data_IF_515437007923
#
_entry.id   IF_515437007923
#
_cell.length_a   1.000
_cell.length_b   1.000
_cell.length_c   1.000
_cell.angle_alpha   90.00
_cell.angle_beta   90.00
_cell.angle_gamma   90.00
#
_symmetry.space_group_name_H-M   'P 1'
#
loop_
_entity.id
_entity.type
_entity.pdbx_description
1 polymer ?
#
# COMPACT_ATOMS: atom_id res chain seq x y z
N UNK A 1 7.74 3.09 5.28
CA UNK A 1 9.18 3.41 6.61
C UNK A 1 9.47 4.92 5.85
N UNK A 2 10.32 5.34 6.53
CA UNK A 2 11.77 6.61 6.08
C UNK A 2 12.29 6.53 7.12
N UNK A 3 13.38 6.25 7.25
CA UNK A 3 14.61 6.27 8.33
C UNK A 3 14.92 7.57 9.20
N UNK A 4 15.15 8.72 7.67
CA UNK A 4 15.49 10.07 7.79
C UNK A 4 14.54 10.93 7.45
N UNK A 5 12.74 10.70 8.12
CA UNK A 5 11.68 11.35 8.27
C UNK A 5 11.91 12.82 7.98
N UNK A 6 11.13 14.22 7.59
CA UNK A 6 10.52 15.00 7.79
C UNK A 6 9.67 15.26 9.11
N UNK A 7 9.75 16.40 9.22
CA UNK A 7 8.76 16.84 10.56
C UNK A 7 7.53 16.43 10.46
N UNK A 8 6.79 16.83 9.16
CA UNK A 8 5.50 16.22 8.65
C UNK A 8 5.14 14.77 8.51
N UNK A 9 6.06 14.07 8.37
CA UNK A 9 5.83 12.64 7.86
C UNK A 9 4.88 12.36 9.34
N UNK A 10 3.91 11.71 8.56
CA UNK A 10 2.90 10.84 10.33
C UNK A 10 2.94 9.27 9.70
N UNK A 11 3.95 8.84 9.65
CA UNK A 11 4.15 7.12 9.28
C UNK A 11 5.20 6.96 10.44
N UNK A 12 5.54 5.51 10.31
CA UNK A 12 6.45 4.78 11.00
C UNK A 12 8.35 5.14 10.55
N UNK A 13 9.14 5.50 11.57
CA UNK A 13 10.28 6.31 11.24
C UNK A 13 11.22 5.71 12.86
N UNK A 14 12.55 5.53 12.70
CA UNK A 14 13.05 4.88 14.28
C UNK A 14 13.02 5.98 15.21
N UNK A 15 12.71 5.40 16.48
CA UNK A 15 11.92 5.76 17.54
C UNK A 15 10.69 6.74 17.29
N UNK A 16 9.86 6.68 16.18
CA UNK A 16 8.62 6.79 16.08
C UNK A 16 7.38 6.27 16.69
N UNK A 17 6.29 6.44 16.94
CA UNK A 17 4.98 5.68 17.02
C UNK A 17 4.19 6.04 15.95
N UNK A 18 3.42 4.46 15.45
CA UNK A 18 2.06 4.83 14.93
C UNK A 18 1.20 3.87 15.09
N UNK A 19 -0.59 3.97 15.14
CA UNK A 19 -1.12 3.73 15.10
C UNK A 19 -1.09 2.19 14.33
N UNK A 20 -1.35 0.87 14.17
CA UNK A 20 -1.64 -0.60 13.59
C UNK A 20 -3.33 -0.13 13.41
N UNK A 21 -4.00 0.14 12.51
CA UNK A 21 -5.49 0.38 11.58
C UNK A 21 -5.92 -1.21 12.64
N UNK A 22 -6.83 -0.78 13.44
CA UNK A 22 -7.90 -1.62 14.58
C UNK A 22 -7.03 -2.39 15.19
N UNK A 23 -5.83 -2.03 15.44
CA UNK A 23 -4.84 -2.73 16.52
C UNK A 23 -4.11 -1.78 17.50
N UNK A 24 -2.66 -2.12 17.56
CA UNK A 24 -2.11 -1.13 18.76
C UNK A 24 -1.68 -0.48 18.26
N UNK A 25 -0.46 0.45 19.23
CA UNK A 25 0.30 1.32 19.31
C UNK A 25 1.51 0.78 18.74
N UNK A 26 2.33 1.00 17.61
CA UNK A 26 3.81 0.33 17.55
C UNK A 26 4.98 1.63 17.48
N UNK A 27 5.81 1.31 18.49
CA UNK A 27 7.32 1.83 17.93
C UNK A 27 8.49 1.68 17.77
N UNK A 28 9.02 1.81 16.28
CA UNK A 28 10.08 1.34 15.50
C UNK A 28 11.49 1.42 16.39
N UNK A 29 12.03 0.26 16.76
CA UNK A 29 13.33 0.71 17.66
C UNK A 29 14.45 0.37 16.90
N UNK A 30 14.30 -0.24 15.73
CA UNK A 30 15.35 -0.72 15.05
C UNK A 30 14.83 -0.68 13.51
N UNK A 31 15.79 -0.19 12.56
CA UNK A 31 15.96 -1.08 11.23
C UNK A 31 16.69 -1.63 10.51
N UNK A 32 16.53 -2.66 10.18
CA UNK A 32 17.89 -3.66 10.21
C UNK A 32 18.34 -3.71 8.64
N UNK A 33 19.22 -3.52 8.10
CA UNK A 33 19.53 -3.39 6.74
C UNK A 33 20.09 -4.66 6.29
N UNK A 34 20.26 -4.97 5.14
CA UNK A 34 21.54 -5.96 4.20
C UNK A 34 22.87 -5.51 3.99
N UNK A 35 24.04 -6.09 3.30
CA UNK A 35 24.68 -5.53 3.44
C UNK A 35 25.11 -4.32 2.12
N UNK A 36 23.87 -4.32 1.43
CA UNK A 36 23.77 -3.10 0.23
C UNK A 36 23.04 -2.08 0.83
N UNK A 37 22.72 -2.15 2.19
CA UNK A 37 22.02 -0.64 3.19
C UNK A 37 20.53 -1.12 2.98
N UNK A 38 20.16 -1.60 2.15
CA UNK A 38 18.73 -1.93 2.12
C UNK A 38 18.02 -1.84 3.01
N UNK A 39 16.83 -1.80 3.64
CA UNK A 39 15.97 -2.49 4.75
C UNK A 39 15.22 -3.14 4.75
N UNK A 40 15.75 -4.20 5.48
CA UNK A 40 15.08 -5.55 5.38
C UNK A 40 13.65 -5.92 6.37
N UNK A 41 14.01 -5.41 7.65
CA UNK A 41 13.10 -5.94 8.57
C UNK A 41 12.95 -4.58 9.30
N UNK A 42 11.72 -4.43 10.57
CA UNK A 42 11.60 -3.34 11.30
C UNK A 42 11.41 -3.78 12.67
N UNK A 43 12.18 -4.14 13.54
CA UNK A 43 12.30 -4.58 14.73
C UNK A 43 11.20 -3.38 15.84
N UNK A 44 10.15 -3.51 16.04
CA UNK A 44 8.74 -3.08 16.74
C UNK A 44 8.19 -3.52 18.17
N UNK A 45 8.60 -2.88 19.17
CA UNK A 45 7.55 -2.91 20.65
C UNK A 45 6.24 -2.23 19.94
N UNK A 46 5.29 -2.90 20.96
CA UNK A 46 4.35 -2.35 21.02
C UNK A 46 3.77 -2.25 22.55
N UNK A 47 2.55 -1.23 22.53
CA UNK A 47 2.23 -0.77 23.88
C UNK A 47 0.92 -1.72 23.88
N UNK A 48 1.21 -2.53 24.98
CA UNK A 48 0.30 -3.67 25.36
C UNK A 48 -1.65 -2.85 25.76
N UNK A 49 -1.24 -1.97 26.43
CA UNK A 49 -2.70 -1.65 26.63
C UNK A 49 -3.46 -0.75 25.51
N UNK A 50 -2.78 -0.72 24.53
CA UNK A 50 -3.07 0.39 23.03
C UNK A 50 -4.02 -0.10 22.29
N UNK A 51 -4.83 -0.81 22.90
CA UNK A 51 -5.51 -2.11 21.40
C UNK A 51 -6.71 -1.19 20.78
N UNK A 52 -6.51 -0.43 19.71
CA UNK A 52 -7.87 -0.26 18.75
C UNK A 52 -9.05 -0.19 20.27
N UNK A 53 -10.02 0.72 20.08
CA UNK A 53 -11.11 0.39 20.69
C UNK A 53 -11.40 0.47 22.15
N UNK A 54 -10.29 -0.37 23.00
CA UNK A 54 -9.72 -0.12 24.35
C UNK A 54 -8.54 0.33 24.80
N UNK A 55 -8.24 1.30 24.25
CA UNK A 55 -6.92 2.06 24.72
C UNK A 55 -6.86 2.82 26.14
N UNK A 56 -6.31 2.41 26.30
CA UNK A 56 -6.13 3.11 28.31
C UNK A 56 -4.43 2.86 28.46
N UNK A 57 -4.00 3.20 27.40
CA UNK A 57 -2.57 4.08 27.56
C UNK A 57 -2.13 5.46 27.65
N UNK A 58 -3.44 6.56 27.20
CA UNK A 58 -3.44 7.84 27.64
C UNK A 58 -2.26 8.66 26.23
N UNK A 59 -1.60 7.51 25.14
CA UNK A 59 -0.69 7.70 24.06
C UNK A 59 -1.59 8.21 23.09
N UNK A 60 -1.11 9.43 22.67
CA UNK A 60 -1.82 10.45 21.42
C UNK A 60 -0.60 10.25 20.20
N UNK A 61 -0.91 9.19 19.19
CA UNK A 61 -0.28 9.08 17.86
C UNK A 61 -0.32 9.84 16.50
N UNK A 62 0.24 9.79 15.83
CA UNK A 62 -0.24 11.75 14.76
C UNK A 62 -0.19 10.71 13.63
N UNK A 63 -0.69 9.12 13.90
CA UNK A 63 -0.67 8.66 12.55
C UNK A 63 -1.36 7.21 12.46
N UNK A 64 -2.04 6.58 11.56
CA UNK A 64 -2.38 5.32 11.62
C UNK A 64 -2.37 4.38 10.24
N UNK A 65 -1.09 3.30 10.33
CA UNK A 65 -0.61 2.90 8.76
C UNK A 65 -1.55 1.16 8.99
N UNK A 66 -2.07 1.16 7.81
CA UNK A 66 -2.98 -0.09 7.24
C UNK A 66 -1.34 -1.09 7.70
N UNK A 67 -1.68 -2.58 7.79
CA UNK A 67 -1.04 -3.80 7.81
C UNK A 67 -1.61 -5.17 8.08
N UNK A 68 -0.94 -5.63 7.63
CA UNK A 68 -1.08 -7.61 7.69
C UNK A 68 -0.43 -8.31 8.25
N UNK A 69 -1.02 -9.43 9.20
CA UNK A 69 -0.63 -10.34 10.03
C UNK A 69 0.06 -11.67 8.84
N UNK A 70 1.43 -11.89 8.52
CA UNK A 70 2.04 -11.95 7.71
C UNK A 70 1.72 -13.73 7.90
N UNK A 71 1.79 -14.76 9.15
CA UNK A 71 0.49 -16.12 9.54
C UNK A 71 -0.03 -16.09 8.71
N UNK A 72 -0.86 -15.27 8.73
CA UNK A 72 -2.24 -14.97 8.11
C UNK A 72 -2.62 -14.83 7.13
N UNK A 73 -1.40 -13.78 6.28
CA UNK A 73 -1.49 -13.23 5.06
C UNK A 73 -1.77 -14.12 3.79
N UNK A 74 -2.28 -13.51 2.81
CA UNK A 74 -2.25 -14.32 1.69
C UNK A 74 -1.93 -13.77 0.45
N UNK A 75 -0.64 -14.17 0.11
CA UNK A 75 -0.41 -13.69 -1.44
C UNK A 75 -0.80 -13.66 -2.47
N UNK A 76 -0.92 -12.31 -2.90
CA UNK A 76 -1.93 -11.90 -4.38
C UNK A 76 -1.03 -11.22 -5.03
N UNK A 77 -1.22 -11.21 -6.37
CA UNK A 77 -0.64 -10.76 -7.54
C UNK A 77 -1.75 -9.43 -7.47
N UNK A 78 -0.95 -7.76 -7.74
CA UNK A 78 -1.70 -7.00 -7.94
C UNK A 78 -1.03 -6.08 -9.37
N UNK A 79 -2.37 -5.98 -9.93
CA UNK A 79 -2.06 -4.48 -11.31
C UNK A 79 -2.36 -3.85 -11.03
N UNK A 80 -1.30 -2.82 -11.04
CA UNK A 80 -1.51 -1.13 -10.60
C UNK A 80 -1.42 -0.79 -12.08
N UNK A 81 -2.84 -0.13 -12.48
CA UNK A 81 -2.70 0.37 -13.81
C UNK A 81 -2.35 1.96 -13.72
N UNK A 82 -2.17 2.74 -14.31
CA UNK A 82 -1.95 4.00 -14.49
C UNK A 82 -2.51 4.44 -16.33
N UNK A 83 -2.92 5.32 -16.68
CA UNK A 83 -2.56 6.15 -17.75
C UNK A 83 -2.25 5.73 -18.96
N UNK A 84 -2.73 5.65 -19.81
CA UNK A 84 -2.14 4.31 -21.02
C UNK A 84 -1.46 4.94 -21.96
N UNK A 85 -1.57 6.10 -21.86
CA UNK A 85 -0.75 7.80 -23.01
C UNK A 85 -0.38 8.70 -21.72
N UNK A 86 0.64 8.95 -21.90
CA UNK A 86 1.32 10.43 -21.25
C UNK A 86 1.17 11.32 -22.15
N UNK A 87 0.45 11.56 -23.64
CA UNK A 87 -0.35 12.63 -24.12
C UNK A 87 -1.70 12.74 -23.78
N UNK A 88 -2.21 14.30 -23.06
CA UNK A 88 -3.73 14.04 -22.73
C UNK A 88 -4.61 13.60 -24.36
N UNK A 89 -4.07 13.60 -25.76
CA UNK A 89 -4.66 14.01 -27.08
C UNK A 89 -3.86 13.38 -28.51
N UNK A 90 -3.20 12.20 -27.76
CA UNK A 90 -1.90 11.12 -28.37
C UNK A 90 -2.86 10.92 -29.90
N UNK A 91 -3.77 10.92 -30.20
CA UNK A 91 -4.19 11.23 -32.13
C UNK A 91 -4.17 12.55 -32.72
N UNK A 92 -4.02 13.44 -31.42
CA UNK A 92 -3.96 14.97 -32.08
C UNK A 92 -2.92 15.31 -33.32
N UNK A 93 -1.58 14.94 -32.98
CA UNK A 93 -0.49 14.92 -33.21
C UNK A 93 -0.04 14.67 -35.11
N UNK A 94 -0.34 15.30 -35.82
CA UNK A 94 -0.12 15.15 -37.26
C UNK A 94 1.15 14.49 -37.89
N UNK A 95 2.17 14.55 -37.37
CA UNK A 95 3.29 14.02 -37.65
C UNK A 95 3.77 12.93 -36.59
N UNK A 96 2.98 12.56 -35.80
CA UNK A 96 3.78 11.69 -34.70
C UNK A 96 2.38 9.85 -34.83
N UNK A 97 2.90 8.87 -34.82
CA UNK A 97 2.20 7.92 -34.41
C UNK A 97 1.62 7.91 -32.62
N UNK A 98 0.34 7.71 -32.60
CA UNK A 98 -0.48 7.98 -30.72
C UNK A 98 0.67 6.45 -30.12
N UNK A 99 0.68 5.60 -30.79
CA UNK A 99 1.93 4.32 -30.22
C UNK A 99 2.71 5.09 -29.06
N UNK A 100 3.37 6.01 -29.97
CA UNK A 100 4.83 6.88 -29.59
C UNK A 100 3.94 7.32 -27.83
N UNK A 101 3.26 7.86 -28.22
CA UNK A 101 2.26 8.21 -26.66
C UNK A 101 2.09 7.36 -25.58
N UNK A 102 2.85 5.76 -25.71
CA UNK A 102 1.84 4.68 -25.23
C UNK A 102 2.78 4.48 -24.02
N UNK A 103 3.00 4.83 -22.41
CA UNK A 103 3.18 4.90 -21.32
C UNK A 103 3.64 3.32 -20.51
N UNK A 104 4.88 3.81 -20.85
CA UNK A 104 5.35 1.66 -20.53
C UNK A 104 5.64 2.31 -19.13
N UNK A 105 4.86 2.57 -18.29
CA UNK A 105 4.14 2.25 -16.75
C UNK A 105 2.84 2.18 -16.96
N UNK A 106 1.97 2.03 -17.44
CA UNK A 106 0.43 1.72 -17.97
C UNK A 106 0.10 0.54 -17.06
N UNK A 107 1.13 -0.08 -17.08
CA UNK A 107 0.93 -1.37 -16.12
C UNK A 107 2.02 -2.02 -15.34
N UNK A 108 1.88 -2.01 -13.95
CA UNK A 108 2.71 -2.36 -12.95
C UNK A 108 2.34 -3.65 -12.46
N UNK A 109 2.94 -4.47 -12.13
CA UNK A 109 2.39 -6.26 -11.79
C UNK A 109 3.33 -6.29 -11.02
N UNK A 110 2.71 -6.47 -9.41
CA UNK A 110 3.41 -6.84 -8.04
C UNK A 110 3.03 -7.53 -7.30
N UNK A 111 3.86 -8.39 -6.77
CA UNK A 111 3.64 -9.53 -5.55
C UNK A 111 3.32 -8.48 -4.27
N UNK A 112 2.08 -8.78 -3.63
CA UNK A 112 1.41 -8.34 -2.43
C UNK A 112 0.93 -9.37 -1.73
N UNK A 113 0.69 -9.01 -0.54
CA UNK A 113 -0.05 -9.24 0.64
C UNK A 113 -1.29 -8.80 1.18
N UNK A 114 -2.45 -9.65 1.39
CA UNK A 114 -3.70 -9.18 1.75
C UNK A 114 -3.88 -10.18 2.93
N UNK A 115 -5.68 -9.62 3.57
CA UNK A 115 -6.04 -10.12 4.88
C UNK A 115 -6.60 -11.25 4.24
N UNK A 116 -6.86 -12.31 5.23
CA UNK A 116 -7.53 -13.75 5.08
C UNK A 116 -8.62 -14.05 4.00
N UNK A 117 -9.41 -12.64 4.97
CA UNK A 117 -10.80 -12.76 3.76
C UNK A 117 -11.14 -12.36 2.82
N UNK A 118 -10.21 -12.02 1.80
CA UNK A 118 -9.96 -11.81 0.61
C UNK A 118 -9.99 -13.08 -0.23
N UNK A 119 -9.87 -14.28 0.24
CA UNK A 119 -9.81 -15.40 -0.23
C UNK A 119 -11.88 -15.63 -0.54
N UNK A 120 -12.48 -14.95 -0.22
CA UNK A 120 -13.71 -15.07 -0.47
C UNK A 120 -14.43 -14.55 -1.12
N UNK A 121 -13.73 -13.63 -1.85
CA UNK A 121 -14.27 -12.52 -2.84
C UNK A 121 -14.62 -13.31 -4.13
N UNK A 122 -15.60 -12.97 -4.86
CA UNK A 122 -15.65 -13.29 -6.37
C UNK A 122 -15.10 -12.56 -7.54
N UNK A 123 -14.72 -12.74 -8.14
CA UNK A 123 -14.31 -12.30 -9.56
C UNK A 123 -15.63 -10.84 -10.20
N UNK A 124 -14.79 -9.72 -10.16
CA UNK A 124 -15.70 -8.82 -10.24
C UNK A 124 -16.42 -7.99 -9.38
N UNK A 125 -15.89 -8.50 -7.83
CA UNK A 125 -16.13 -7.81 -6.63
C UNK A 125 -15.27 -6.96 -6.33
N UNK A 126 -15.95 -5.51 -6.08
CA UNK A 126 -14.90 -4.36 -5.92
C UNK A 126 -14.61 -4.14 -4.50
N UNK A 127 -13.60 -3.84 -4.05
CA UNK A 127 -12.83 -3.59 -2.68
C UNK A 127 -11.87 -2.44 -2.75
N UNK A 128 -12.04 -2.20 -1.29
CA UNK A 128 -11.15 -0.85 -1.15
C UNK A 128 -9.98 -1.39 0.03
N UNK A 129 -8.63 -1.52 -0.83
CA UNK A 129 -7.58 -1.58 -0.33
C UNK A 129 -7.40 -0.32 0.53
N UNK A 130 -7.16 -0.35 2.14
CA UNK A 130 -7.26 0.82 2.96
C UNK A 130 -5.72 1.95 2.60
N UNK A 131 -6.45 2.86 2.50
CA UNK A 131 -5.16 4.17 2.44
C UNK A 131 -4.32 3.56 0.72
N UNK A 132 -4.49 2.94 -0.09
CA UNK A 132 -4.27 2.34 -1.42
C UNK A 132 -5.21 2.91 -2.22
N UNK A 133 -6.05 2.55 -2.72
CA UNK A 133 -7.02 2.39 -3.75
C UNK A 133 -8.07 1.42 -3.78
N UNK A 134 -9.25 1.65 -4.67
CA UNK A 134 -10.19 0.74 -4.75
C UNK A 134 -9.84 -0.47 -5.72
N UNK A 135 -10.33 -1.21 -5.75
CA UNK A 135 -9.49 -2.67 -7.18
C UNK A 135 -10.84 -3.48 -7.16
N UNK A 136 -10.89 -4.38 -8.16
CA UNK A 136 -11.43 -5.02 -8.75
C UNK A 136 -10.89 -6.61 -8.46
N UNK A 137 -11.45 -7.82 -8.05
CA UNK A 137 -11.44 -9.03 -8.73
C UNK A 137 -11.27 -9.18 -9.89
N UNK A 138 -9.92 -9.47 -10.88
CA UNK A 138 -9.52 -9.86 -11.28
C UNK A 138 -10.15 -11.49 -11.69
N UNK A 139 -10.66 -11.66 -13.03
CA UNK A 139 -11.15 -13.23 -13.52
C UNK A 139 -10.12 -14.06 -13.68
N UNK A 140 -9.14 -13.68 -13.48
CA UNK A 140 -7.52 -14.39 -13.46
C UNK A 140 -7.57 -15.10 -12.37
N UNK A 141 -8.43 -14.76 -11.37
CA UNK A 141 -8.18 -15.10 -9.58
C UNK A 141 -8.81 -16.89 -10.07
N UNK A 142 -8.02 -17.69 -9.04
CA UNK A 142 -8.15 -18.72 -9.18
C UNK A 142 -8.28 -19.14 -7.39
N UNK A 143 -8.60 -20.55 -7.05
CA UNK A 143 -8.56 -20.78 -5.68
C UNK A 143 -7.25 -20.54 -5.02
N UNK A 144 -6.26 -20.93 -5.77
CA UNK A 144 -4.72 -21.08 -5.61
C UNK A 144 -3.98 -19.35 -5.39
N UNK A 145 -4.48 -18.63 -6.44
CA UNK A 145 -4.19 -17.38 -6.92
C UNK A 145 -4.71 -16.32 -6.93
N UNK A 146 -4.93 -15.46 -5.87
CA UNK A 146 -5.66 -13.87 -6.66
C UNK A 146 -4.79 -13.13 -6.75
N UNK A 147 -5.79 -12.24 -7.92
CA UNK A 147 -5.47 -11.02 -8.76
C UNK A 147 -6.51 -9.79 -8.32
N UNK A 148 -5.91 -8.72 -8.46
CA UNK A 148 -6.47 -7.37 -8.34
C UNK A 148 -6.01 -6.61 -9.02
N UNK A 149 -6.69 -6.25 -9.60
CA UNK A 149 -6.70 -4.57 -10.30
C UNK A 149 -6.79 -3.07 -10.03
N UNK A 150 -6.28 -2.85 -9.90
CA UNK A 150 -6.03 -0.93 -9.20
C UNK A 150 -6.98 -0.31 -10.18
N UNK A 151 -8.19 -0.28 -9.46
CA UNK A 151 -9.23 0.69 -10.62
C UNK A 151 -8.95 2.02 -10.88
N UNK A 152 -8.08 2.77 -9.53
CA UNK A 152 -8.15 3.57 -8.73
C UNK A 152 -7.54 4.14 -7.85
N UNK A 153 -6.89 5.43 -7.97
CA UNK A 153 -6.33 5.69 -6.60
C UNK A 153 -7.19 6.26 -5.54
N UNK A 154 -6.42 6.46 -4.32
CA UNK A 154 -7.68 7.42 -3.32
C UNK A 154 -7.02 8.83 -3.56
N UNK A 155 -8.00 9.74 -3.50
CA UNK A 155 -7.59 11.60 -3.50
C UNK A 155 -6.04 11.63 -2.93
N UNK A 156 -4.87 11.94 -3.05
CA UNK A 156 -3.95 12.09 -2.51
C UNK A 156 -3.60 13.46 -2.54
N UNK A 157 -4.51 14.39 -1.46
CA UNK A 157 -4.26 16.08 -1.22
C UNK A 157 -2.40 16.56 -0.94
N UNK A 158 -1.90 15.40 -0.92
CA UNK A 158 -0.24 16.05 -0.35
C UNK A 158 0.51 16.36 -1.76
N UNK A 159 0.23 17.98 -2.06
CA UNK A 159 0.91 18.14 -2.93
C UNK A 159 2.34 18.07 -2.66
N UNK A 160 2.88 17.24 -3.84
CA UNK A 160 4.44 16.92 -4.34
C UNK A 160 5.03 18.58 -4.89
N UNK A 161 5.19 19.32 -3.88
CA UNK A 161 6.24 20.65 -3.91
C UNK A 161 7.40 20.02 -4.47
#
# INVERSE_FOLDING_TARGET
FMENAPRKFFRLSVGKMVRLKNAYIIQCDEAVKDENGEIVELKCSYVENSRSGEDTSGLKVKGTIHWVSIPHAVEAEVRLYDRLFTDEAPDGHKDKDFLEFINPNSLEIITGFVEPHLKTVNAGESVQFMRIGYFAVDKDTTDDKLVFNRTVTLKDNWKKK
#
